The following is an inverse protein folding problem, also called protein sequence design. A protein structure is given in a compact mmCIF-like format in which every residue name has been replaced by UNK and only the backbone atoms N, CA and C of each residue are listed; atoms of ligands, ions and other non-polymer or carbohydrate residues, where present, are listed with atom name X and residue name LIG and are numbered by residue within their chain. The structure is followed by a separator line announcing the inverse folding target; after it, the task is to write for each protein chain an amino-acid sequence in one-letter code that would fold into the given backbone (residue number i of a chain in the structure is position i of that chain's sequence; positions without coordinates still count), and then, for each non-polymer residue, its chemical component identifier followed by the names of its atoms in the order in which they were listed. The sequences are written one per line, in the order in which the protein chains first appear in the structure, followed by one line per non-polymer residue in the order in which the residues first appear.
data_IF_649539986418
#
_entry.id   IF_649539986418
#
_cell.length_a   1.000
_cell.length_b   1.000
_cell.length_c   1.000
_cell.angle_alpha   90.00
_cell.angle_beta   90.00
_cell.angle_gamma   90.00
#
_symmetry.space_group_name_H-M   'P 1'
#
loop_
_entity.id
_entity.type
_entity.pdbx_description
1 polymer ?
#
# COMPACT_ATOMS: atom_id res chain seq x y z
N UNK A 1 -1.45 -32.81 -8.51
CA UNK A 1 -1.81 -31.23 -8.05
C UNK A 1 -2.24 -30.92 -6.65
N UNK A 2 -1.24 -30.77 -5.20
CA UNK A 2 -2.01 -30.71 -4.08
C UNK A 2 -2.75 -29.51 -4.30
N UNK A 3 -3.92 -29.12 -4.05
CA UNK A 3 -4.38 -28.11 -3.39
C UNK A 3 -4.68 -27.95 -2.10
N UNK A 4 -3.68 -27.23 -1.26
CA UNK A 4 -3.92 -26.41 -0.50
C UNK A 4 -4.73 -25.71 -0.28
N UNK A 5 -5.77 -26.33 0.60
CA UNK A 5 -6.46 -25.10 1.65
C UNK A 5 -6.10 -24.26 2.03
N UNK A 6 -6.32 -23.13 1.78
CA UNK A 6 -5.96 -21.81 2.34
C UNK A 6 -6.84 -21.31 3.11
N UNK A 7 -7.99 -22.23 4.13
CA UNK A 7 -8.95 -21.88 5.15
C UNK A 7 -7.74 -21.87 5.97
N UNK A 8 -7.52 -20.84 6.47
CA UNK A 8 -7.39 -20.11 7.83
C UNK A 8 -8.50 -20.65 9.10
N UNK A 9 -7.57 -21.29 10.24
CA UNK A 9 -8.59 -21.71 10.99
C UNK A 9 -9.46 -20.51 11.66
N UNK A 10 -10.84 -20.48 11.39
CA UNK A 10 -12.12 -19.97 12.51
C UNK A 10 -11.67 -20.16 13.29
N UNK A 11 -10.85 -19.16 14.68
CA UNK A 11 -11.54 -19.29 16.18
C UNK A 11 -12.90 -19.21 16.18
N UNK A 12 -13.80 -20.16 16.50
CA UNK A 12 -14.95 -20.19 17.37
C UNK A 12 -14.91 -19.97 18.69
N UNK A 13 -15.79 -19.45 19.69
CA UNK A 13 -15.55 -19.43 21.32
C UNK A 13 -17.19 -19.57 21.25
N UNK A 14 -17.79 -20.61 21.74
CA UNK A 14 -19.03 -21.28 22.08
C UNK A 14 -19.11 -20.73 23.67
N UNK A 15 -20.43 -19.33 23.79
CA UNK A 15 -20.84 -19.08 25.00
C UNK A 15 -21.82 -20.20 25.80
N UNK A 16 -21.81 -20.06 27.27
CA UNK A 16 -22.67 -20.92 27.82
C UNK A 16 -24.05 -21.20 27.04
N UNK A 17 -24.93 -20.18 26.72
CA UNK A 17 -26.22 -20.25 25.68
C UNK A 17 -26.18 -20.56 24.53
N UNK A 18 -25.19 -21.69 24.12
CA UNK A 18 -24.84 -22.17 23.06
C UNK A 18 -24.88 -21.33 21.63
N UNK A 19 -24.35 -19.99 21.46
CA UNK A 19 -24.10 -19.21 20.62
C UNK A 19 -22.99 -19.30 20.61
N UNK A 20 -22.33 -19.32 18.74
CA UNK A 20 -20.99 -19.12 18.55
C UNK A 20 -20.63 -17.41 18.45
N UNK A 21 -19.44 -17.04 18.47
CA UNK A 21 -19.01 -15.64 18.71
C UNK A 21 -17.50 -16.05 17.30
N UNK A 22 -17.82 -15.37 16.51
CA UNK A 22 -16.78 -15.50 15.73
C UNK A 22 -15.81 -14.12 15.57
N UNK A 23 -14.84 -13.91 16.84
CA UNK A 23 -14.21 -12.53 16.52
C UNK A 23 -12.93 -12.69 17.46
N UNK A 24 -12.17 -11.86 18.06
CA UNK A 24 -11.37 -11.57 18.79
C UNK A 24 -11.80 -11.38 20.33
N UNK A 25 -11.21 -12.39 21.23
CA UNK A 25 -11.79 -12.09 22.78
C UNK A 25 -10.32 -11.57 23.43
N UNK A 26 -10.45 -10.28 23.90
CA UNK A 26 -9.60 -9.73 24.90
C UNK A 26 -9.89 -10.25 26.05
N UNK A 27 -8.67 -10.31 26.70
CA UNK A 27 -8.95 -11.01 28.29
C UNK A 27 -8.61 -9.34 29.28
N UNK A 28 -10.51 -8.54 29.40
CA UNK A 28 -10.54 -7.68 29.69
C UNK A 28 -9.63 -7.15 31.27
N UNK A 29 -9.01 -8.51 32.10
CA UNK A 29 -8.11 -8.10 33.50
C UNK A 29 -6.95 -7.86 33.14
N UNK A 30 -6.10 -7.85 31.84
CA UNK A 30 -4.98 -7.67 31.13
C UNK A 30 -4.66 -6.22 30.31
N UNK A 31 -4.20 -5.60 30.23
CA UNK A 31 -3.98 -4.57 29.53
C UNK A 31 -3.89 -5.16 27.81
N UNK A 32 -4.26 -5.18 27.08
CA UNK A 32 -4.42 -5.59 25.54
C UNK A 32 -3.16 -5.08 24.57
N UNK A 33 -2.65 -4.11 24.82
CA UNK A 33 -1.40 -3.11 24.55
C UNK A 33 -0.45 -4.15 23.75
N UNK A 34 -0.01 -5.01 24.32
CA UNK A 34 1.06 -5.79 24.01
C UNK A 34 0.92 -7.00 22.95
N UNK A 35 -0.42 -7.17 22.96
CA UNK A 35 -0.92 -8.21 21.68
C UNK A 35 -1.83 -7.50 20.30
N UNK A 36 -2.00 -6.31 21.03
CA UNK A 36 -2.41 -5.50 19.73
C UNK A 36 -1.01 -4.93 19.30
N UNK A 37 -0.49 -4.41 20.07
CA UNK A 37 1.31 -4.05 18.96
C UNK A 37 1.96 -4.93 18.39
N UNK A 38 2.25 -6.11 19.16
CA UNK A 38 2.66 -7.79 18.59
C UNK A 38 1.69 -8.11 16.75
N UNK A 39 0.31 -7.59 16.92
CA UNK A 39 -0.39 -8.03 16.14
C UNK A 39 -0.24 -6.90 14.69
N UNK A 40 -0.11 -5.29 15.24
CA UNK A 40 -0.14 -4.59 14.39
C UNK A 40 1.42 -4.48 13.69
N UNK A 41 2.32 -4.79 14.51
CA UNK A 41 3.96 -5.35 14.16
C UNK A 41 3.77 -5.79 12.70
N UNK A 42 2.97 -7.32 13.06
CA UNK A 42 2.65 -8.21 11.79
C UNK A 42 2.42 -7.47 11.11
N UNK A 43 1.37 -7.17 10.68
CA UNK A 43 0.29 -6.49 9.59
C UNK A 43 1.22 -5.40 9.18
N UNK A 44 2.29 -4.26 9.60
CA UNK A 44 2.70 -4.27 8.83
C UNK A 44 4.03 -4.28 8.77
N UNK A 45 4.83 -5.54 8.85
CA UNK A 45 5.47 -6.11 8.44
C UNK A 45 4.86 -6.32 6.61
N UNK A 46 3.62 -7.40 6.74
CA UNK A 46 2.85 -7.36 5.56
C UNK A 46 2.64 -6.46 4.44
N UNK A 47 2.63 -5.37 5.06
CA UNK A 47 2.12 -4.11 4.11
C UNK A 47 2.97 -3.38 3.51
N UNK A 48 4.55 -3.22 4.18
CA UNK A 48 5.77 -3.14 3.34
C UNK A 48 6.37 -4.05 2.79
N UNK A 49 6.40 -5.35 2.90
CA UNK A 49 6.69 -6.71 2.89
C UNK A 49 6.77 -6.05 0.61
N UNK A 50 7.52 -7.16 0.29
CA UNK A 50 7.30 -7.69 -1.33
C UNK A 50 8.16 -6.24 -2.42
N UNK A 51 8.10 -6.43 -3.54
CA UNK A 51 8.97 -5.47 -3.93
C UNK A 51 7.81 -3.34 -4.69
N UNK A 52 7.37 -3.56 -3.88
CA UNK A 52 6.72 -2.40 -3.89
C UNK A 52 7.75 -1.19 -4.22
N UNK A 53 7.22 0.03 -4.81
CA UNK A 53 8.50 0.88 -4.56
C UNK A 53 8.49 1.99 -3.14
N UNK A 54 9.53 2.57 -2.64
CA UNK A 54 10.04 3.34 -1.96
C UNK A 54 10.42 4.60 -1.95
N UNK A 55 9.82 5.46 -1.27
CA UNK A 55 10.30 6.94 -1.30
C UNK A 55 10.65 7.49 0.16
N UNK A 56 11.92 7.84 0.29
CA UNK A 56 12.38 8.24 1.60
C UNK A 56 13.23 7.46 2.55
N UNK A 57 13.75 7.69 3.71
CA UNK A 57 14.60 6.78 4.04
C UNK A 57 14.40 5.43 4.64
N UNK A 58 14.98 4.26 4.34
CA UNK A 58 14.40 2.65 4.67
C UNK A 58 14.11 2.66 6.09
N UNK A 59 14.97 3.18 7.09
CA UNK A 59 14.80 3.20 8.18
C UNK A 59 13.83 4.26 9.29
N UNK A 60 13.36 5.34 8.17
CA UNK A 60 12.17 6.27 8.47
C UNK A 60 11.24 5.45 9.83
N UNK A 61 11.21 6.55 10.68
CA UNK A 61 10.41 6.25 12.27
C UNK A 61 8.72 6.18 11.89
N UNK A 62 8.41 6.46 10.39
CA UNK A 62 6.84 6.01 9.90
C UNK A 62 6.91 5.77 8.51
N UNK A 63 6.00 4.75 8.84
CA UNK A 63 5.71 4.24 7.34
C UNK A 63 4.58 4.58 6.55
N UNK A 64 4.46 5.30 5.81
CA UNK A 64 2.90 5.67 5.06
C UNK A 64 2.92 4.61 3.62
N UNK A 65 2.03 3.16 3.98
CA UNK A 65 1.60 2.65 3.01
C UNK A 65 0.30 3.01 2.21
N UNK A 66 0.75 3.50 0.91
CA UNK A 66 -0.42 4.49 0.39
C UNK A 66 -0.91 3.27 -0.78
N UNK A 67 -2.07 2.65 -1.02
CA UNK A 67 -2.94 2.13 -2.10
C UNK A 67 -3.75 3.41 -2.67
N UNK A 68 -2.33 2.85 -4.07
CA UNK A 68 -3.41 4.40 -4.91
C UNK A 68 -3.21 3.99 -6.52
N UNK A 69 -3.31 4.66 -7.42
CA UNK A 69 -4.58 4.57 -8.86
C UNK A 69 -4.07 5.67 -9.20
N UNK A 70 -3.15 6.14 -10.48
CA UNK A 70 -2.38 6.74 -11.19
C UNK A 70 -3.61 7.88 -12.06
N UNK A 71 -4.55 7.67 -12.12
CA UNK A 71 -6.28 8.45 -12.56
C UNK A 71 -6.69 8.95 -11.57
N UNK A 72 -7.07 8.44 -10.66
CA UNK A 72 -7.61 8.99 -8.53
C UNK A 72 -7.13 10.12 -8.86
N UNK A 73 -7.47 11.24 -9.00
CA UNK A 73 -7.48 12.90 -8.31
C UNK A 73 -7.18 13.05 -6.78
N UNK A 74 -7.77 12.24 -5.81
CA UNK A 74 -7.08 12.31 -4.47
C UNK A 74 -6.17 11.43 -4.04
N UNK A 75 -5.61 10.82 -5.48
CA UNK A 75 -4.31 10.01 -5.11
C UNK A 75 -3.29 11.37 -5.75
N UNK A 76 -3.68 11.58 -6.75
CA UNK A 76 -2.84 12.79 -7.46
C UNK A 76 -2.46 14.05 -5.65
N UNK A 77 -3.42 14.62 -5.20
CA UNK A 77 -3.18 15.08 -3.72
C UNK A 77 -2.56 14.95 -2.88
N UNK A 78 -2.59 13.68 -2.66
CA UNK A 78 -1.70 13.02 -1.61
C UNK A 78 -0.35 12.82 -1.97
N UNK A 79 -0.47 12.07 -3.02
CA UNK A 79 1.48 12.06 -3.81
C UNK A 79 2.07 13.76 -3.44
N UNK A 80 1.06 14.47 -4.12
CA UNK A 80 1.76 15.92 -4.09
C UNK A 80 2.00 16.70 -2.84
N UNK A 81 1.35 16.27 -1.79
CA UNK A 81 1.07 16.50 -0.50
C UNK A 81 2.54 15.72 0.59
N UNK A 82 2.49 14.48 -0.17
CA UNK A 82 3.48 13.70 0.30
C UNK A 82 4.76 13.65 0.18
N UNK A 83 5.25 14.49 -1.37
CA UNK A 83 6.26 14.93 -1.89
C UNK A 83 6.43 16.30 -0.83
N UNK A 84 6.02 17.25 -1.05
CA UNK A 84 6.04 18.55 -0.22
C UNK A 84 6.31 18.49 1.33
N UNK A 85 6.92 17.43 1.96
CA UNK A 85 6.73 17.83 3.71
C UNK A 85 7.71 18.40 4.21
N UNK A 86 7.18 19.01 5.09
CA UNK A 86 8.22 19.90 5.88
C UNK A 86 9.81 19.07 6.14
N UNK A 87 10.84 20.23 6.08
CA UNK A 87 11.87 19.62 6.19
C UNK A 87 12.41 18.71 7.07
N UNK A 88 11.58 19.34 8.58
CA UNK A 88 12.11 18.20 9.65
C UNK A 88 11.35 17.08 9.77
N UNK A 89 10.13 16.97 8.98
CA UNK A 89 9.01 15.66 8.77
C UNK A 89 9.84 14.96 7.79
N UNK A 90 10.39 15.27 6.48
CA UNK A 90 10.95 14.47 5.14
C UNK A 90 11.42 13.43 5.86
N UNK A 91 12.66 13.52 6.89
CA UNK A 91 13.70 12.23 6.82
C UNK A 91 13.09 11.39 7.63
N UNK A 92 12.29 11.58 8.62
CA UNK A 92 11.32 10.46 9.34
C UNK A 92 10.01 9.54 8.40
N UNK A 93 9.94 9.96 7.09
CA UNK A 93 8.94 9.24 6.69
C UNK A 93 9.15 8.69 5.56
N UNK A 94 9.05 7.70 5.15
CA UNK A 94 8.99 6.68 3.78
C UNK A 94 7.80 6.22 3.40
N UNK A 95 7.26 6.35 2.23
CA UNK A 95 6.31 6.26 1.64
C UNK A 95 6.49 4.69 0.55
N UNK A 96 5.38 3.93 0.81
CA UNK A 96 5.55 2.46 0.23
C UNK A 96 4.57 2.56 -0.88
N UNK A 97 4.76 2.70 -1.62
CA UNK A 97 3.38 2.65 -3.39
C UNK A 97 2.63 1.28 -3.36
N UNK A 98 1.36 1.37 -3.24
CA UNK A 98 1.04 -0.51 -3.22
C UNK A 98 -0.16 0.53 -4.77
N UNK A 99 -0.25 -0.40 -5.74
CA UNK A 99 -0.72 -0.12 -6.71
C UNK A 99 -2.57 -1.16 -6.66
N UNK A 100 -3.01 0.02 -6.78
CA UNK A 100 -4.98 -0.39 -6.12
C UNK A 100 -5.67 0.53 -7.60
N UNK A 101 -5.20 -0.14 -8.55
CA UNK A 101 -6.20 0.61 -10.13
C UNK A 101 -7.75 -0.16 -10.25
N UNK A 102 -8.41 1.61 -9.99
CA UNK A 102 -9.78 0.89 -9.73
C UNK A 102 -10.39 0.59 -11.15
N UNK A 103 -11.48 0.26 -11.65
CA UNK A 103 -11.78 -0.58 -13.02
C UNK A 103 -12.45 0.52 -13.60
N UNK A 104 -13.14 1.14 -12.61
CA UNK A 104 -14.11 2.63 -13.30
C UNK A 104 -12.56 3.59 -14.10
N UNK A 105 -11.54 3.34 -14.22
CA UNK A 105 -10.37 4.10 -14.84
C UNK A 105 -9.62 2.96 -15.90
N UNK A 106 -10.27 3.68 -16.87
CA UNK A 106 -9.58 3.19 -18.13
C UNK A 106 -8.13 3.10 -18.59
N UNK A 107 -7.13 3.93 -18.16
CA UNK A 107 -5.55 3.58 -17.69
C UNK A 107 -4.87 2.95 -16.75
N UNK A 108 -5.61 3.18 -15.80
CA UNK A 108 -5.08 2.69 -14.41
C UNK A 108 -4.45 1.43 -14.06
N UNK A 109 -5.04 0.67 -14.46
CA UNK A 109 -4.46 -1.02 -14.57
C UNK A 109 -3.18 -0.92 -15.57
N UNK A 110 -3.33 -0.29 -16.75
CA UNK A 110 -2.00 -0.12 -17.43
C UNK A 110 -1.18 0.25 -16.73
N UNK A 111 -1.13 1.98 -16.59
CA UNK A 111 -0.59 2.79 -15.58
C UNK A 111 0.33 1.86 -14.60
N UNK A 112 -0.35 1.19 -13.78
CA UNK A 112 0.20 -0.05 -12.91
C UNK A 112 1.07 -0.72 -13.46
N UNK A 113 0.65 -1.70 -14.19
CA UNK A 113 1.45 -2.35 -14.55
C UNK A 113 2.58 -2.16 -15.23
N UNK A 114 3.14 -0.72 -15.97
CA UNK A 114 3.50 0.09 -16.77
C UNK A 114 4.79 0.12 -15.85
N UNK A 115 3.68 1.24 -14.38
CA UNK A 115 4.76 1.81 -13.08
C UNK A 115 5.69 0.61 -12.24
N UNK A 116 4.78 -0.68 -12.27
CA UNK A 116 5.83 -1.70 -11.50
C UNK A 116 6.77 -2.20 -12.60
N UNK A 117 6.70 -2.56 -13.81
CA UNK A 117 7.66 -2.71 -14.73
C UNK A 117 8.95 -1.58 -14.53
N UNK A 118 8.54 -0.79 -14.38
CA UNK A 118 9.36 0.88 -14.71
C UNK A 118 10.67 0.19 -13.21
N UNK A 119 9.88 0.35 -12.10
CA UNK A 119 9.97 -0.02 -10.75
C UNK A 119 11.13 -1.06 -10.30
N UNK A 120 11.19 -2.33 -11.48
CA UNK A 120 12.23 -3.61 -11.23
C UNK A 120 13.64 -2.99 -11.65
N UNK A 121 13.72 -1.71 -12.37
CA UNK A 121 14.98 -1.06 -12.07
C UNK A 121 15.51 -0.78 -11.19
N UNK A 122 14.86 0.53 -10.47
CA UNK A 122 14.91 1.19 -8.79
C UNK A 122 13.59 1.55 -8.86
N UNK A 123 13.35 2.20 -7.26
CA UNK A 123 12.26 3.07 -6.90
C UNK A 123 12.25 3.82 -7.45
N UNK A 124 13.76 4.51 -7.42
CA UNK A 124 13.86 6.29 -8.18
C UNK A 124 13.14 6.36 -9.52
N UNK A 125 13.42 5.06 -10.52
CA UNK A 125 12.60 5.65 -11.69
C UNK A 125 11.18 5.11 -11.70
N UNK A 126 10.98 4.36 -10.64
CA UNK A 126 9.39 4.26 -10.44
C UNK A 126 8.74 5.59 -9.84
N UNK A 127 9.20 6.16 -9.28
CA UNK A 127 8.84 7.30 -8.44
C UNK A 127 9.09 8.98 -9.59
N UNK A 128 10.01 9.07 -10.32
CA UNK A 128 9.91 9.64 -11.58
C UNK A 128 8.69 9.17 -12.44
N UNK A 129 9.02 8.01 -13.12
CA UNK A 129 7.54 7.67 -13.78
C UNK A 129 6.42 7.83 -12.97
N UNK A 130 6.12 7.48 -11.60
CA UNK A 130 4.66 7.89 -10.88
C UNK A 130 3.94 8.98 -11.08
N UNK A 131 5.40 10.05 -11.06
CA UNK A 131 5.42 11.44 -10.49
C UNK A 131 4.86 11.85 -12.18
N UNK A 132 5.24 11.85 -12.57
CA UNK A 132 5.12 12.43 -14.96
C UNK A 132 3.38 11.85 -15.21
N UNK A 133 3.05 10.12 -14.25
CA UNK A 133 1.94 10.11 -14.60
C UNK A 133 0.80 10.77 -13.60
N UNK A 134 1.37 11.35 -12.54
CA UNK A 134 0.54 12.02 -11.99
C UNK A 134 0.23 13.51 -12.47
N UNK A 135 1.79 14.37 -12.85
CA UNK A 135 1.09 15.22 -13.67
C UNK A 135 0.15 15.61 -14.93
N UNK A 136 0.66 14.28 -15.41
CA UNK A 136 -0.33 14.23 -16.76
C UNK A 136 -1.50 13.64 -16.67
N UNK A 137 -1.73 13.34 -15.39
CA UNK A 137 -3.10 12.31 -14.95
C UNK A 137 -4.50 12.32 -15.83
N UNK A 138 -4.89 13.55 -16.21
CA UNK A 138 -5.68 14.23 -17.29
C UNK A 138 -5.80 13.45 -18.51
N UNK A 139 -4.53 13.87 -19.11
CA UNK A 139 -4.15 13.08 -20.41
C UNK A 139 -3.88 11.41 -20.64
N UNK A 140 -3.73 11.02 -19.67
CA UNK A 140 -3.28 9.41 -19.83
C UNK A 140 -3.87 8.70 -20.76
N UNK A 141 -2.95 8.52 -21.57
CA UNK A 141 -2.83 7.54 -22.92
C UNK A 141 -1.85 7.06 -23.47
N UNK A 142 -2.37 5.67 -24.23
CA UNK A 142 -1.07 5.41 -24.73
C UNK A 142 0.16 6.06 -25.41
N UNK A 143 -0.06 7.07 -25.66
CA UNK A 143 1.14 8.02 -25.68
C UNK A 143 1.91 8.31 -25.42
N UNK A 144 1.17 8.67 -23.68
CA UNK A 144 1.59 9.26 -22.58
C UNK A 144 2.79 7.89 -22.07
N UNK A 145 2.29 6.97 -22.00
CA UNK A 145 2.90 5.59 -21.63
C UNK A 145 4.03 5.65 -22.22
N UNK A 146 4.38 5.65 -23.85
CA UNK A 146 4.88 5.21 -24.63
C UNK A 146 6.13 6.53 -24.12
N UNK A 147 5.93 7.77 -23.89
CA UNK A 147 6.96 8.85 -24.60
C UNK A 147 7.34 9.12 -22.60
N UNK A 148 6.83 8.72 -22.00
CA UNK A 148 7.46 8.45 -20.10
C UNK A 148 8.40 7.28 -20.28
N UNK A 149 8.73 6.54 -20.70
CA UNK A 149 9.50 5.09 -20.71
C UNK A 149 10.68 5.15 -21.54
N UNK A 150 11.02 6.01 -22.57
CA UNK A 150 11.82 6.36 -23.09
C UNK A 150 12.62 7.75 -23.10
#
# INVERSE_FOLDING_TARGET
MTFKSLSAAATLWLTPDQRFLAGRLWDVSQDPEPDIRAEDAKLAGLLVAGNSPERGPRDASVSVVEFADFQCPFCKNLNESLKHLPPDLAPRVRVVFKHLPLASHGWARLAAVMAACVGKRSDGACWEFADRLFEEQEWLSLDTFRSTVL
#
